data_IF_211287953276
#
_entry.id   IF_211287953276
#
_cell.length_a   1.000
_cell.length_b   1.000
_cell.length_c   1.000
_cell.angle_alpha   90.00
_cell.angle_beta   90.00
_cell.angle_gamma   90.00
#
_symmetry.space_group_name_H-M   'P 1'
#
loop_
_entity.id
_entity.type
_entity.pdbx_description
1 polymer ?
#
# COMPACT_ATOMS: atom_id res chain seq x y z
N UNK A 1 -33.95 -49.30 -45.89
CA UNK A 1 -32.91 -49.55 -46.89
C UNK A 1 -31.60 -49.02 -46.76
N UNK A 2 -30.99 -50.57 -46.65
CA UNK A 2 -29.70 -50.75 -47.18
C UNK A 2 -27.63 -50.18 -46.78
N UNK A 3 -27.14 -50.72 -45.90
CA UNK A 3 -26.53 -51.97 -46.34
C UNK A 3 -25.09 -51.13 -46.93
N UNK A 4 -23.90 -51.46 -46.23
CA UNK A 4 -22.73 -52.40 -45.76
C UNK A 4 -21.86 -51.75 -45.07
N UNK A 5 -21.24 -52.55 -44.17
CA UNK A 5 -19.90 -53.68 -44.44
C UNK A 5 -18.80 -52.39 -44.81
N UNK A 6 -17.74 -52.74 -44.22
CA UNK A 6 -17.23 -53.34 -42.91
C UNK A 6 -15.87 -53.52 -43.10
N UNK A 7 -14.88 -53.79 -41.98
CA UNK A 7 -13.41 -54.24 -42.10
C UNK A 7 -12.42 -53.90 -41.08
N UNK A 8 -12.13 -54.26 -40.14
CA UNK A 8 -10.77 -54.53 -39.09
C UNK A 8 -10.29 -55.53 -40.16
N UNK A 9 -9.19 -55.76 -39.12
CA UNK A 9 -7.75 -55.51 -39.12
C UNK A 9 -6.46 -56.09 -39.52
N UNK A 10 -5.25 -55.56 -39.11
CA UNK A 10 -4.12 -56.64 -39.23
C UNK A 10 -3.40 -55.96 -38.30
N UNK A 11 -2.78 -57.06 -37.62
CA UNK A 11 -1.42 -57.17 -37.11
C UNK A 11 -0.96 -58.32 -37.69
N UNK A 12 0.71 -58.39 -36.85
CA UNK A 12 2.05 -58.87 -37.09
C UNK A 12 2.83 -58.27 -38.11
N UNK A 13 4.21 -58.17 -38.20
CA UNK A 13 4.57 -59.32 -37.32
C UNK A 13 5.82 -58.94 -37.13
N UNK A 14 6.81 -59.85 -35.94
CA UNK A 14 8.04 -59.86 -35.50
C UNK A 14 8.80 -60.43 -36.34
N UNK A 15 10.01 -60.05 -36.46
CA UNK A 15 11.17 -61.30 -36.68
C UNK A 15 12.05 -60.28 -37.56
N UNK A 16 13.54 -59.94 -37.28
CA UNK A 16 14.66 -60.93 -37.12
C UNK A 16 15.96 -60.91 -36.98
N UNK A 17 16.71 -60.96 -35.83
CA UNK A 17 18.20 -60.75 -35.34
C UNK A 17 18.98 -61.35 -36.12
N UNK A 18 19.58 -60.86 -36.67
CA UNK A 18 21.28 -61.66 -36.86
C UNK A 18 22.63 -60.55 -37.31
N UNK A 19 23.79 -60.92 -36.91
CA UNK A 19 24.65 -60.24 -37.00
C UNK A 19 25.99 -60.40 -37.72
N UNK A 20 26.95 -59.62 -38.23
CA UNK A 20 28.07 -59.82 -38.91
C UNK A 20 28.98 -59.18 -39.26
N UNK A 21 29.95 -58.89 -38.22
CA UNK A 21 31.22 -58.43 -38.86
C UNK A 21 31.51 -56.76 -39.39
N UNK A 22 32.42 -56.25 -38.47
CA UNK A 22 32.80 -55.29 -38.91
C UNK A 22 34.54 -55.25 -39.88
N UNK A 23 35.65 -54.39 -40.00
CA UNK A 23 35.84 -52.88 -39.54
C UNK A 23 36.69 -52.65 -40.58
N UNK A 24 36.25 -50.87 -40.80
CA UNK A 24 37.67 -50.53 -41.30
C UNK A 24 37.48 -48.83 -41.74
N UNK A 25 38.52 -47.87 -41.28
CA UNK A 25 37.72 -46.61 -42.37
C UNK A 25 38.45 -45.48 -41.25
N UNK A 26 39.43 -45.11 -40.73
CA UNK A 26 39.41 -43.95 -40.02
C UNK A 26 39.10 -42.54 -40.70
N UNK A 27 38.87 -41.66 -40.62
CA UNK A 27 38.48 -40.37 -40.92
C UNK A 27 38.56 -39.86 -39.79
N UNK A 28 39.66 -39.04 -39.10
CA UNK A 28 39.51 -37.93 -37.88
C UNK A 28 39.15 -37.03 -39.13
N UNK A 29 37.89 -36.57 -38.60
CA UNK A 29 37.32 -34.77 -38.49
C UNK A 29 37.41 -33.79 -37.23
N UNK A 30 38.45 -33.40 -37.13
CA UNK A 30 38.40 -32.77 -35.94
C UNK A 30 37.82 -31.45 -36.31
N UNK A 31 36.12 -32.06 -35.55
CA UNK A 31 35.48 -30.61 -35.62
C UNK A 31 36.48 -29.60 -34.07
N UNK A 32 36.63 -28.65 -34.67
CA UNK A 32 37.24 -27.96 -33.70
C UNK A 32 35.64 -27.06 -33.00
N UNK A 33 35.69 -27.54 -32.03
CA UNK A 33 34.00 -27.39 -30.67
C UNK A 33 34.21 -25.66 -30.47
N UNK A 34 34.10 -24.46 -31.15
CA UNK A 34 33.97 -23.71 -31.12
C UNK A 34 33.57 -23.40 -29.24
N UNK A 35 34.80 -23.07 -28.26
CA UNK A 35 34.23 -22.73 -26.76
C UNK A 35 33.20 -21.49 -27.35
N UNK A 36 32.40 -21.60 -27.05
CA UNK A 36 31.49 -20.17 -26.55
C UNK A 36 32.34 -20.17 -25.22
N UNK A 37 32.78 -18.93 -25.53
CA UNK A 37 33.39 -17.86 -24.65
C UNK A 37 32.31 -17.28 -23.68
N UNK A 38 32.42 -17.63 -22.37
CA UNK A 38 31.23 -17.39 -21.69
C UNK A 38 31.32 -15.09 -22.06
N UNK A 39 30.32 -14.85 -21.98
CA UNK A 39 30.11 -13.49 -22.43
C UNK A 39 30.96 -12.86 -21.21
N UNK A 40 31.91 -11.58 -21.71
CA UNK A 40 32.25 -10.66 -20.85
C UNK A 40 31.92 -9.80 -19.96
N UNK A 41 31.80 -10.06 -19.33
CA UNK A 41 30.59 -9.42 -17.79
C UNK A 41 31.15 -8.35 -17.79
N UNK A 42 32.85 -7.65 -18.04
CA UNK A 42 32.75 -6.07 -18.27
C UNK A 42 31.99 -5.27 -18.72
N UNK A 43 31.19 -5.33 -19.86
CA UNK A 43 30.69 -4.60 -20.97
C UNK A 43 29.78 -4.43 -20.40
N UNK A 44 28.64 -5.84 -20.30
CA UNK A 44 27.69 -5.85 -19.55
C UNK A 44 27.46 -5.15 -18.36
N UNK A 45 28.28 -5.39 -17.56
CA UNK A 45 28.17 -4.86 -16.21
C UNK A 45 28.28 -3.00 -16.31
N UNK A 46 28.67 -2.20 -17.54
CA UNK A 46 28.91 -0.83 -17.29
C UNK A 46 27.54 -0.20 -18.03
N UNK A 47 27.35 -1.17 -19.10
CA UNK A 47 26.02 -0.41 -19.80
C UNK A 47 24.58 -0.57 -18.89
N UNK A 48 24.75 -2.11 -18.12
CA UNK A 48 23.68 -1.80 -16.99
C UNK A 48 24.24 -0.38 -15.94
N UNK A 49 25.03 -0.56 -15.92
CA UNK A 49 25.05 0.80 -14.69
C UNK A 49 24.85 2.03 -15.45
N UNK A 50 25.16 1.94 -16.66
CA UNK A 50 24.65 3.30 -16.82
C UNK A 50 23.01 3.85 -17.18
N UNK A 51 22.48 2.52 -17.12
CA UNK A 51 20.88 2.74 -17.97
C UNK A 51 20.50 2.48 -16.12
N UNK A 52 20.95 2.45 -15.33
CA UNK A 52 20.47 2.16 -13.95
C UNK A 52 21.05 3.96 -13.33
N UNK A 53 21.93 4.19 -13.93
CA UNK A 53 22.61 5.55 -13.24
C UNK A 53 21.45 6.89 -13.34
N UNK A 54 20.53 7.23 -14.13
CA UNK A 54 19.70 8.59 -14.19
C UNK A 54 18.98 8.09 -12.91
N UNK A 55 18.16 6.78 -12.45
CA UNK A 55 16.96 6.75 -11.91
C UNK A 55 17.89 7.01 -10.27
N UNK A 56 19.34 6.30 -10.08
CA UNK A 56 20.34 6.77 -8.84
C UNK A 56 20.18 8.12 -8.97
N UNK A 57 20.43 8.97 -9.95
CA UNK A 57 20.44 10.20 -9.45
C UNK A 57 19.32 10.75 -8.89
N UNK A 58 18.07 10.40 -9.56
CA UNK A 58 16.95 11.12 -9.55
C UNK A 58 16.69 10.81 -8.21
N UNK A 59 16.80 9.38 -7.40
CA UNK A 59 16.52 9.12 -6.24
C UNK A 59 17.02 10.01 -5.63
N UNK A 60 18.90 9.95 -5.86
CA UNK A 60 19.63 11.04 -4.75
C UNK A 60 18.92 12.67 -4.71
N UNK A 61 18.84 13.14 -5.98
CA UNK A 61 17.99 14.52 -5.84
C UNK A 61 16.52 14.59 -4.94
N UNK A 62 15.77 13.86 -5.24
CA UNK A 62 14.84 13.84 -5.20
C UNK A 62 14.25 13.28 -3.00
N UNK A 63 15.18 12.71 -2.77
CA UNK A 63 14.88 11.91 -1.45
C UNK A 63 16.19 12.25 -0.57
N UNK A 64 17.30 12.31 -1.26
CA UNK A 64 18.35 12.72 -0.15
C UNK A 64 18.46 14.07 -0.49
N UNK A 65 18.70 15.04 -1.36
CA UNK A 65 18.58 16.41 -1.30
C UNK A 65 17.83 16.87 -0.60
N UNK A 66 16.89 16.99 -0.39
CA UNK A 66 15.62 17.50 0.70
C UNK A 66 15.97 17.37 2.01
N UNK A 67 17.11 16.47 2.57
CA UNK A 67 17.16 15.98 3.66
C UNK A 67 18.52 17.21 4.51
N UNK A 68 18.94 18.05 3.06
CA UNK A 68 19.83 19.13 3.63
C UNK A 68 18.79 20.27 3.96
N UNK A 69 17.52 20.51 3.96
CA UNK A 69 16.38 21.44 4.43
C UNK A 69 16.40 20.87 6.33
N UNK A 70 16.84 20.20 6.81
CA UNK A 70 16.83 19.74 8.19
C UNK A 70 17.66 20.89 8.73
N UNK A 71 18.90 21.36 8.52
CA UNK A 71 19.84 22.05 9.03
C UNK A 71 19.10 23.71 9.14
N UNK A 72 17.50 23.42 8.45
CA UNK A 72 16.84 25.07 9.03
C UNK A 72 16.30 24.69 10.23
N UNK A 73 16.15 23.75 11.30
CA UNK A 73 15.59 23.31 12.32
C UNK A 73 16.90 23.75 13.71
N UNK A 74 18.21 24.41 13.08
CA UNK A 74 18.74 24.73 13.48
C UNK A 74 19.24 26.43 13.42
N UNK A 75 18.41 27.14 12.97
CA UNK A 75 18.15 28.65 12.44
C UNK A 75 16.58 29.50 12.41
N UNK A 76 16.77 30.11 13.27
CA UNK A 76 15.41 30.92 12.82
C UNK A 76 15.02 30.91 11.60
N UNK A 77 15.06 30.32 10.85
CA UNK A 77 15.05 30.40 9.46
C UNK A 77 13.65 31.63 8.73
N UNK A 78 13.80 32.46 8.03
CA UNK A 78 13.04 33.15 7.47
C UNK A 78 13.43 33.02 5.83
N UNK A 79 12.20 32.65 5.00
CA UNK A 79 12.30 32.45 3.29
C UNK A 79 12.66 33.13 2.69
N UNK A 80 12.09 35.06 2.92
CA UNK A 80 12.68 35.21 2.16
C UNK A 80 14.02 35.79 2.27
N UNK A 81 14.93 35.86 3.97
CA UNK A 81 16.51 35.86 3.67
C UNK A 81 17.30 34.95 3.40
N UNK A 82 16.47 34.13 3.33
CA UNK A 82 17.28 32.08 3.12
C UNK A 82 18.39 32.13 4.66
N UNK A 83 18.78 30.99 3.96
CA UNK A 83 19.46 30.16 5.31
C UNK A 83 20.97 31.51 5.37
N UNK A 84 20.87 32.11 4.74
CA UNK A 84 22.25 33.18 4.65
C UNK A 84 22.29 34.60 6.02
N UNK A 85 20.90 34.81 5.62
CA UNK A 85 20.01 36.08 6.55
C UNK A 85 19.34 35.57 7.72
N UNK A 86 19.21 34.31 7.89
CA UNK A 86 18.83 34.11 8.91
C UNK A 86 19.68 33.73 10.02
N UNK A 87 19.54 33.78 11.50
CA UNK A 87 19.80 33.57 12.72
C UNK A 87 20.19 31.99 13.16
N UNK A 88 21.47 31.89 13.57
CA UNK A 88 21.88 30.44 14.00
C UNK A 88 21.44 30.31 15.18
N UNK A 89 20.36 29.81 15.48
CA UNK A 89 19.96 29.63 16.91
C UNK A 89 20.10 28.23 17.67
N UNK A 90 20.76 26.97 17.39
CA UNK A 90 21.45 26.07 17.69
C UNK A 90 20.34 24.67 17.70
N UNK A 91 20.10 24.75 19.45
CA UNK A 91 18.80 23.83 19.81
C UNK A 91 17.36 24.50 20.28
N UNK A 92 17.42 26.04 20.12
CA UNK A 92 16.45 26.23 20.21
C UNK A 92 15.36 25.97 20.48
N UNK A 93 14.38 25.61 18.72
CA UNK A 93 13.64 25.20 18.36
C UNK A 93 12.86 23.73 19.06
N UNK A 94 14.25 23.04 19.58
CA UNK A 94 14.20 21.30 20.33
C UNK A 94 13.50 21.87 21.86
N UNK A 95 13.88 23.09 22.49
CA UNK A 95 14.18 23.59 23.80
C UNK A 95 12.66 24.00 23.70
N UNK A 96 12.34 24.50 22.83
CA UNK A 96 10.77 25.39 22.42
C UNK A 96 9.78 24.23 22.24
N UNK A 97 9.94 23.07 21.92
CA UNK A 97 8.78 21.72 21.95
C UNK A 97 8.61 21.59 23.14
N UNK A 98 9.76 20.90 24.24
CA UNK A 98 10.24 20.56 25.41
C UNK A 98 9.24 21.45 26.31
N UNK A 99 10.00 22.98 26.56
CA UNK A 99 9.48 23.66 27.40
C UNK A 99 8.05 24.26 27.62
N UNK A 100 7.56 24.18 26.32
CA UNK A 100 6.06 25.10 26.31
C UNK A 100 5.24 23.87 26.83
N UNK A 101 4.47 23.85 27.85
CA UNK A 101 3.49 23.26 28.43
C UNK A 101 1.91 23.54 27.09
N UNK A 102 2.25 24.48 26.67
CA UNK A 102 0.69 24.54 25.40
C UNK A 102 1.06 23.61 24.78
N UNK A 103 2.30 23.74 23.99
CA UNK A 103 2.81 23.16 22.79
C UNK A 103 2.73 21.35 23.27
N UNK A 104 3.46 21.10 24.48
CA UNK A 104 3.02 19.44 24.77
C UNK A 104 1.48 19.08 24.86
N UNK A 105 0.90 19.91 25.21
CA UNK A 105 -0.52 19.35 25.42
C UNK A 105 -1.13 19.65 23.83
N UNK A 106 -0.62 20.17 23.48
CA UNK A 106 -1.36 20.48 21.65
C UNK A 106 -1.01 19.26 20.96
N UNK A 107 0.59 18.60 21.68
CA UNK A 107 1.40 17.77 20.65
C UNK A 107 1.01 16.27 20.92
N UNK A 108 0.14 16.59 22.29
CA UNK A 108 0.00 15.11 23.08
C UNK A 108 -1.57 14.81 22.61
N UNK A 109 -2.55 15.75 21.84
CA UNK A 109 -3.66 15.60 21.17
C UNK A 109 -3.30 15.80 19.48
N UNK A 110 -2.72 15.66 19.14
CA UNK A 110 -2.26 15.51 17.75
C UNK A 110 -1.41 14.38 17.66
N UNK A 111 -0.91 13.87 19.07
CA UNK A 111 -0.23 12.08 18.80
C UNK A 111 -1.24 11.56 18.77
N UNK A 112 -2.74 11.57 20.36
CA UNK A 112 -3.94 10.98 20.08
C UNK A 112 -4.26 10.91 19.17
N UNK A 113 -4.62 11.41 18.17
CA UNK A 113 -5.43 11.39 17.02
C UNK A 113 -4.50 10.68 16.08
N UNK A 114 -3.68 10.90 15.69
CA UNK A 114 -2.92 10.40 14.88
C UNK A 114 -2.61 8.61 15.29
N UNK A 115 -2.22 8.43 16.45
CA UNK A 115 -2.19 6.36 16.89
C UNK A 115 -3.80 6.24 16.64
N UNK A 116 -5.00 7.22 16.98
CA UNK A 116 -6.40 6.28 17.17
C UNK A 116 -6.64 6.12 15.24
N UNK A 117 -6.32 7.06 14.60
CA UNK A 117 -6.71 6.83 12.99
C UNK A 117 -5.71 5.69 12.41
N UNK A 118 -4.61 5.50 12.78
CA UNK A 118 -3.08 4.73 12.76
C UNK A 118 -4.16 3.15 13.09
N UNK A 119 -4.21 3.25 14.71
CA UNK A 119 -4.85 2.23 14.88
C UNK A 119 -6.06 1.77 14.65
N UNK A 120 -7.03 2.41 14.04
CA UNK A 120 -8.26 2.55 13.40
C UNK A 120 -8.20 1.68 11.66
N UNK A 121 -7.38 2.38 11.54
CA UNK A 121 -6.60 1.88 9.83
C UNK A 121 -6.15 0.38 10.02
N UNK A 122 -5.16 0.15 11.03
CA UNK A 122 -4.70 -1.25 11.61
C UNK A 122 -6.35 -2.08 11.60
N UNK A 123 -6.39 -1.72 12.84
CA UNK A 123 -8.02 -2.70 12.95
C UNK A 123 -9.19 -3.44 11.75
N UNK A 124 -9.43 -2.22 10.72
CA UNK A 124 -9.69 -2.32 9.87
C UNK A 124 -8.86 -2.93 8.59
N UNK A 125 -7.40 -3.73 8.60
CA UNK A 125 -6.59 -3.57 7.67
C UNK A 125 -7.07 -5.28 6.85
N UNK A 126 -8.05 -5.96 7.67
CA UNK A 126 -8.47 -7.53 7.27
C UNK A 126 -9.46 -7.30 6.40
N UNK A 127 -10.18 -5.90 6.56
CA UNK A 127 -11.26 -5.56 5.23
C UNK A 127 -10.97 -5.82 3.79
N UNK A 128 -9.81 -5.32 3.37
CA UNK A 128 -9.65 -5.63 1.78
C UNK A 128 -9.29 -7.01 1.83
N UNK A 129 -8.60 -7.98 2.65
CA UNK A 129 -8.33 -9.19 2.51
C UNK A 129 -9.51 -10.09 1.93
N UNK A 130 -10.83 -9.72 3.31
CA UNK A 130 -12.15 -10.31 3.11
C UNK A 130 -12.82 -9.79 1.50
N UNK A 131 -12.70 -8.61 0.78
CA UNK A 131 -13.27 -7.93 -0.16
C UNK A 131 -12.78 -9.07 -1.09
N UNK A 132 -11.34 -8.88 -1.56
CA UNK A 132 -10.92 -9.41 -2.39
C UNK A 132 -11.07 -11.26 -2.61
N UNK A 133 -11.24 -11.78 -1.29
CA UNK A 133 -11.75 -13.18 -1.15
C UNK A 133 -13.38 -13.31 -2.14
N UNK A 134 -13.96 -12.85 -1.18
CA UNK A 134 -14.95 -12.32 -1.67
C UNK A 134 -15.13 -11.69 -3.37
N UNK A 135 -14.90 -11.27 -3.96
CA UNK A 135 -14.30 -11.27 -5.28
C UNK A 135 -14.31 -11.97 -5.97
N UNK A 136 -13.19 -12.52 -5.73
CA UNK A 136 -12.98 -13.91 -6.56
C UNK A 136 -13.60 -15.00 -6.42
N UNK A 137 -15.06 -14.97 -5.42
CA UNK A 137 -15.56 -16.03 -5.20
C UNK A 137 -16.38 -15.85 -6.48
N UNK A 138 -16.95 -14.19 -7.04
CA UNK A 138 -17.97 -14.39 -7.79
C UNK A 138 -17.89 -14.54 -9.64
N UNK A 139 -18.77 -15.42 -9.96
CA UNK A 139 -18.62 -16.33 -10.90
C UNK A 139 -18.69 -15.74 -12.46
N UNK A 140 -19.52 -14.42 -12.58
CA UNK A 140 -19.54 -13.93 -13.38
C UNK A 140 -18.50 -12.66 -13.50
N UNK A 141 -17.89 -13.25 -14.83
CA UNK A 141 -16.72 -12.45 -14.90
C UNK A 141 -16.62 -10.61 -15.00
N UNK A 142 -18.45 -10.22 -16.18
CA UNK A 142 -18.13 -8.76 -16.18
C UNK A 142 -18.94 -8.72 -14.87
N UNK A 143 -19.46 -8.78 -14.12
CA UNK A 143 -19.80 -8.69 -12.48
C UNK A 143 -18.32 -7.86 -11.80
N UNK A 144 -17.80 -8.85 -11.55
CA UNK A 144 -16.61 -8.89 -10.44
C UNK A 144 -15.87 -8.18 -11.61
N UNK A 145 -15.52 -7.58 -12.96
CA UNK A 145 -14.95 -6.57 -13.28
C UNK A 145 -15.46 -5.53 -12.70
N UNK A 146 -16.93 -5.13 -12.71
CA UNK A 146 -17.18 -4.04 -12.75
C UNK A 146 -17.56 -3.74 -11.39
N UNK A 147 -17.38 -4.71 -10.03
CA UNK A 147 -17.28 -4.30 -9.08
C UNK A 147 -15.98 -4.20 -8.41
N UNK A 148 -14.63 -4.20 -9.37
CA UNK A 148 -13.97 -4.23 -8.67
C UNK A 148 -13.52 -2.96 -9.20
N UNK A 149 -13.73 -2.32 -10.87
CA UNK A 149 -13.45 -1.28 -11.46
C UNK A 149 -13.87 -0.04 -10.40
N UNK A 150 -15.97 -0.41 -9.94
CA UNK A 150 -16.66 1.14 -9.18
C UNK A 150 -15.74 1.38 -7.67
N UNK A 151 -14.94 -0.14 -7.03
CA UNK A 151 -14.56 0.00 -5.69
C UNK A 151 -13.02 0.53 -5.85
N UNK A 152 -12.37 0.58 -7.17
CA UNK A 152 -11.10 0.86 -7.30
C UNK A 152 -10.97 2.22 -8.15
N UNK A 153 -12.32 2.39 -7.95
CA UNK A 153 -12.34 3.83 -8.97
C UNK A 153 -12.51 5.47 -8.05
N UNK A 154 -13.12 5.26 -6.69
CA UNK A 154 -12.54 6.22 -5.78
C UNK A 154 -11.11 6.78 -5.36
N UNK A 155 -10.35 5.62 -5.35
CA UNK A 155 -9.28 5.55 -5.07
C UNK A 155 -7.96 6.80 -5.86
N UNK A 156 -9.08 6.80 -7.28
CA UNK A 156 -7.97 7.84 -8.31
C UNK A 156 -8.53 9.04 -7.90
N UNK A 157 -9.52 9.87 -7.52
CA UNK A 157 -10.56 11.07 -7.18
C UNK A 157 -9.29 11.61 -6.07
N UNK A 158 -9.25 12.72 -6.19
CA UNK A 158 -8.37 13.35 -5.49
C UNK A 158 -9.43 13.83 -3.84
N UNK A 159 -8.93 14.32 -2.79
CA UNK A 159 -9.56 14.32 -1.84
C UNK A 159 -10.20 15.61 -1.58
N UNK A 160 -9.58 16.22 -2.23
CA UNK A 160 -11.36 17.59 -2.60
C UNK A 160 -11.94 17.38 -3.30
N UNK A 161 -12.14 16.46 -4.05
CA UNK A 161 -13.23 15.89 -4.95
C UNK A 161 -14.20 15.30 -3.57
N UNK A 162 -13.45 13.91 -3.14
CA UNK A 162 -14.28 13.57 -2.02
C UNK A 162 -14.82 14.39 -1.68
N UNK A 163 -14.24 15.26 -0.76
CA UNK A 163 -14.70 16.36 0.31
C UNK A 163 -15.94 17.05 -0.48
N UNK A 164 -16.09 17.34 -1.32
CA UNK A 164 -17.53 18.12 -2.31
C UNK A 164 -18.43 17.12 -2.45
N UNK A 165 -18.16 15.79 -2.87
CA UNK A 165 -19.08 14.61 -2.54
C UNK A 165 -19.63 15.04 -1.35
N UNK A 166 -19.05 14.72 -0.35
CA UNK A 166 -19.08 14.55 1.11
C UNK A 166 -19.90 15.54 1.64
N UNK A 167 -19.56 16.72 1.28
CA UNK A 167 -20.46 18.12 1.98
C UNK A 167 -21.79 18.01 0.49
N UNK A 168 -21.82 17.61 -0.53
CA UNK A 168 -23.36 17.52 -1.13
C UNK A 168 -23.85 16.60 -0.69
N UNK A 169 -23.44 15.61 0.10
CA UNK A 169 -24.31 14.68 0.52
C UNK A 169 -24.76 15.21 1.77
N UNK A 170 -23.64 14.96 2.83
CA UNK A 170 -24.05 15.25 3.94
C UNK A 170 -23.64 16.42 4.99
N UNK A 171 -23.72 17.67 4.05
CA UNK A 171 -23.91 18.94 4.83
C UNK A 171 -25.07 19.09 5.84
N UNK A 172 -25.48 20.11 6.24
CA UNK A 172 -26.42 20.63 7.00
C UNK A 172 -27.98 20.70 5.78
N UNK A 173 -27.51 21.63 4.64
CA UNK A 173 -28.26 21.49 3.63
C UNK A 173 -27.87 20.64 2.54
N UNK A 174 -27.40 19.13 2.77
CA UNK A 174 -26.71 18.11 1.89
C UNK A 174 -28.39 17.04 1.94
N UNK A 175 -27.97 16.33 0.41
CA UNK A 175 -29.09 15.85 0.14
C UNK A 175 -29.71 14.85 1.36
N UNK A 176 -28.96 14.41 1.89
CA UNK A 176 -29.35 12.88 3.44
C UNK A 176 -30.34 14.16 4.33
N UNK A 177 -29.64 15.25 4.59
CA UNK A 177 -30.79 15.99 5.95
C UNK A 177 -31.80 16.65 4.88
N UNK A 178 -31.88 16.89 3.57
CA UNK A 178 -32.98 17.39 2.60
C UNK A 178 -33.99 16.25 2.54
N UNK A 179 -33.36 15.21 2.27
CA UNK A 179 -33.91 13.75 1.95
C UNK A 179 -35.05 13.50 3.43
N UNK A 180 -34.23 13.26 4.58
CA UNK A 180 -34.83 12.93 5.85
C UNK A 180 -36.02 13.95 6.80
N UNK A 181 -35.49 14.94 6.25
CA UNK A 181 -36.27 16.57 6.61
C UNK A 181 -37.76 16.18 6.04
N UNK A 182 -37.91 15.64 4.44
CA UNK A 182 -38.59 15.83 3.84
C UNK A 182 -39.94 14.99 3.84
N UNK A 183 -38.96 13.87 4.18
CA UNK A 183 -39.76 12.26 5.15
C UNK A 183 -40.44 12.59 6.30
N UNK A 184 -39.75 14.10 7.57
CA UNK A 184 -40.45 13.73 8.52
C UNK A 184 -39.36 12.95 9.54
N UNK A 185 -38.75 12.42 9.35
CA UNK A 185 -37.98 11.87 10.26
C UNK A 185 -37.08 12.80 10.90
N UNK A 186 -36.62 13.97 10.31
CA UNK A 186 -35.49 14.85 11.43
C UNK A 186 -36.23 16.39 11.32
N UNK A 187 -36.59 17.24 12.37
CA UNK A 187 -37.12 18.57 11.99
C UNK A 187 -35.77 19.63 12.34
N UNK A 188 -34.29 18.80 12.72
CA UNK A 188 -33.27 19.79 12.96
C UNK A 188 -32.28 18.88 11.70
N UNK A 189 -31.22 19.66 11.09
CA UNK A 189 -30.23 19.05 10.18
C UNK A 189 -28.88 18.41 11.12
N UNK A 190 -29.42 17.22 10.56
CA UNK A 190 -27.90 16.83 11.13
C UNK A 190 -26.80 17.02 11.34
N UNK A 191 -25.63 17.16 12.02
CA UNK A 191 -24.47 17.76 11.97
C UNK A 191 -23.17 16.63 11.23
N UNK A 192 -23.02 16.57 10.22
CA UNK A 192 -22.58 14.83 9.87
C UNK A 192 -20.87 15.08 9.56
N UNK A 193 -20.69 16.52 9.32
CA UNK A 193 -19.48 17.39 8.86
C UNK A 193 -19.10 18.23 9.78
N UNK A 194 -20.07 18.74 10.44
CA UNK A 194 -19.50 20.10 11.26
C UNK A 194 -19.54 19.89 12.76
N UNK A 195 -18.93 18.82 13.23
CA UNK A 195 -19.14 17.97 14.53
C UNK A 195 -17.60 18.10 15.05
N UNK A 196 -17.16 17.61 16.27
CA UNK A 196 -15.94 16.81 16.85
C UNK A 196 -16.41 15.60 17.35
N UNK A 197 -17.61 15.26 16.95
CA UNK A 197 -18.02 13.95 17.20
C UNK A 197 -18.02 13.03 16.19
N UNK A 198 -17.10 11.59 17.43
CA UNK A 198 -17.23 10.82 15.81
C UNK A 198 -16.20 10.83 14.61
N UNK A 199 -15.58 12.05 14.68
CA UNK A 199 -14.56 12.49 13.41
C UNK A 199 -13.45 11.50 13.13
N UNK A 200 -13.07 10.53 14.10
CA UNK A 200 -12.03 9.41 13.69
C UNK A 200 -12.90 8.27 12.86
N UNK A 201 -14.11 7.81 13.13
CA UNK A 201 -14.98 7.02 12.16
C UNK A 201 -14.87 7.75 11.55
N UNK A 202 -15.77 9.09 10.93
CA UNK A 202 -15.66 9.74 10.01
C UNK A 202 -14.94 9.92 8.91
N UNK A 203 -13.71 9.92 9.24
CA UNK A 203 -12.64 9.56 8.71
C UNK A 203 -12.26 8.65 7.99
N UNK A 204 -12.41 7.58 8.76
CA UNK A 204 -12.34 5.73 8.68
C UNK A 204 -13.41 5.46 7.66
N UNK A 205 -14.31 5.85 7.68
CA UNK A 205 -15.28 5.62 6.45
C UNK A 205 -14.80 5.92 4.79
N UNK A 206 -14.42 7.24 5.04
CA UNK A 206 -14.31 8.13 3.85
C UNK A 206 -12.74 7.38 3.60
N UNK A 207 -12.03 6.95 4.50
CA UNK A 207 -10.80 6.45 4.00
C UNK A 207 -11.22 4.55 3.47
N UNK A 208 -11.99 4.30 4.11
CA UNK A 208 -12.32 2.91 3.69
C UNK A 208 -13.15 2.75 2.42
N UNK A 209 -13.62 3.87 1.56
CA UNK A 209 -14.34 3.69 0.88
C UNK A 209 -13.89 4.07 -0.28
N UNK A 210 -12.73 5.25 0.13
CA UNK A 210 -11.35 5.31 -1.42
C UNK A 210 -10.66 4.50 -1.37
N UNK A 211 -10.09 3.92 -0.32
CA UNK A 211 -9.23 2.60 -0.43
C UNK A 211 -9.44 1.60 -0.46
N UNK A 212 -10.25 0.74 -0.07
CA UNK A 212 -11.08 -0.29 0.12
C UNK A 212 -10.44 -1.37 -1.30
N UNK A 213 -10.99 -0.96 -2.56
CA UNK A 213 -10.80 -1.49 -3.83
C UNK A 213 -9.41 -1.92 -4.12
N UNK A 214 -8.59 -0.39 -3.91
CA UNK A 214 -6.97 -0.03 -4.13
C UNK A 214 -6.75 -1.49 -3.39
N UNK A 215 -6.69 -1.14 -1.78
CA UNK A 215 -6.09 -2.57 -1.04
C UNK A 215 -6.37 -4.14 -1.25
N UNK A 216 -7.63 -4.36 -1.80
CA UNK A 216 -7.54 -5.32 -2.37
C UNK A 216 -6.71 -6.10 -3.37
N UNK A 217 -6.14 -5.03 -4.42
CA UNK A 217 -5.57 -5.58 -5.72
C UNK A 217 -4.65 -6.50 -5.01
N UNK A 218 -3.42 -6.11 -4.39
CA UNK A 218 -2.59 -7.22 -3.68
C UNK A 218 -2.47 -8.10 -3.29
N UNK A 219 -4.23 -8.31 -2.48
CA UNK A 219 -4.65 -9.69 -2.43
C UNK A 219 -5.36 -10.64 -3.21
N UNK A 220 -5.57 -9.89 -4.40
CA UNK A 220 -6.07 -10.89 -5.67
C UNK A 220 -4.99 -11.28 -6.47
N UNK A 221 -3.62 -10.34 -6.44
CA UNK A 221 -2.76 -10.72 -7.30
C UNK A 221 -1.92 -12.15 -6.42
N UNK A 222 -1.88 -12.17 -4.62
CA UNK A 222 -1.69 -13.17 -4.26
C UNK A 222 -2.81 -14.18 -4.27
N UNK A 223 -3.92 -14.01 -4.70
CA UNK A 223 -4.59 -15.30 -5.04
C UNK A 223 -4.60 -16.27 -5.98
N UNK A 224 -4.54 -15.36 -7.28
CA UNK A 224 -4.08 -16.02 -8.64
C UNK A 224 -2.74 -16.35 -8.47
N UNK A 225 -1.64 -16.33 -7.70
CA UNK A 225 -0.43 -16.93 -7.14
C UNK A 225 -0.37 -18.46 -6.66
N UNK A 226 -1.95 -18.40 -6.16
CA UNK A 226 -2.13 -20.07 -5.46
C UNK A 226 -2.25 -21.26 -6.16
N UNK A 227 -1.29 -22.09 -6.11
CA UNK A 227 -1.52 -23.29 -7.16
C UNK A 227 -3.04 -23.89 -6.59
N UNK A 228 -3.55 -24.30 -8.17
CA UNK A 228 -4.96 -24.14 -8.54
C UNK A 228 -5.31 -26.15 -7.87
N UNK A 229 -3.85 -26.77 -8.08
CA UNK A 229 -4.04 -28.46 -7.51
C UNK A 229 -4.76 -28.56 -6.25
N UNK A 230 -4.56 -27.17 -5.45
CA UNK A 230 -5.00 -27.61 -3.93
C UNK A 230 -6.70 -27.19 -3.51
N UNK A 231 -6.97 -26.59 -4.55
CA UNK A 231 -8.56 -26.44 -4.93
C UNK A 231 -9.35 -27.85 -5.34
N UNK A 232 -8.39 -28.17 -6.43
CA UNK A 232 -8.92 -29.22 -7.51
C UNK A 232 -8.98 -30.54 -6.05
N UNK A 233 -8.23 -30.75 -5.13
CA UNK A 233 -8.18 -32.15 -4.53
C UNK A 233 -8.44 -31.38 -3.52
N UNK A 234 -9.07 -30.42 -2.79
CA UNK A 234 -10.04 -30.14 -1.82
C UNK A 234 -11.53 -30.17 -2.42
N UNK A 235 -12.25 -30.00 -3.42
CA UNK A 235 -12.99 -30.24 -3.76
C UNK A 235 -13.61 -32.01 -4.34
N UNK A 236 -12.09 -32.57 -4.99
CA UNK A 236 -12.68 -34.12 -4.60
C UNK A 236 -13.07 -34.37 -3.79
N UNK A 237 -12.16 -34.15 -2.61
CA UNK A 237 -12.47 -34.02 -0.99
C UNK A 237 -13.96 -33.76 -0.59
N UNK A 238 -15.13 -33.34 -1.54
CA UNK A 238 -16.44 -32.60 -1.28
C UNK A 238 -15.78 -31.69 -0.33
N UNK A 239 -15.17 -30.54 -0.10
CA UNK A 239 -14.84 -29.29 0.27
C UNK A 239 -15.52 -28.37 -0.20
N UNK A 240 -16.93 -27.99 0.97
CA UNK A 240 -17.77 -26.52 0.41
C UNK A 240 -16.98 -25.73 0.01
N UNK A 241 -17.32 -24.25 -0.92
CA UNK A 241 -16.56 -22.86 -1.01
C UNK A 241 -16.23 -22.47 0.15
N UNK A 242 -17.18 -22.50 0.98
CA UNK A 242 -16.77 -21.81 2.55
C UNK A 242 -15.44 -22.29 3.08
N UNK A 243 -15.34 -23.62 3.02
CA UNK A 243 -14.28 -24.14 3.61
C UNK A 243 -12.64 -23.96 2.67
N UNK A 244 -13.09 -23.92 1.11
CA UNK A 244 -11.68 -23.61 0.38
C UNK A 244 -11.55 -22.26 0.61
N UNK A 245 -12.50 -21.29 0.81
CA UNK A 245 -12.01 -19.60 1.47
C UNK A 245 -11.23 -19.80 2.96
N UNK A 246 -12.01 -20.61 3.71
CA UNK A 246 -11.45 -20.67 4.86
C UNK A 246 -10.17 -21.35 5.45
N UNK A 247 -9.62 -22.49 4.38
CA UNK A 247 -8.10 -23.30 4.92
C UNK A 247 -8.09 -23.27 3.78
N UNK A 248 -8.07 -22.61 2.94
CA UNK A 248 -6.89 -22.76 1.54
C UNK A 248 -6.43 -21.30 1.23
N UNK A 249 -7.77 -20.54 0.57
CA UNK A 249 -7.00 -19.11 0.51
C UNK A 249 -6.87 -17.85 1.45
N UNK A 250 -7.74 -18.13 2.69
CA UNK A 250 -7.24 -17.27 4.05
C UNK A 250 -5.97 -17.07 4.36
N UNK A 251 -5.79 -18.93 4.74
CA UNK A 251 -4.14 -19.01 5.26
C UNK A 251 -2.97 -18.72 4.52
N UNK A 252 -3.19 -19.28 2.89
CA UNK A 252 -2.59 -18.45 2.14
C UNK A 252 -2.34 -16.68 1.73
N UNK A 253 -3.32 -16.16 2.17
CA UNK A 253 -3.31 -14.95 2.01
C UNK A 253 -2.40 -13.97 2.93
N UNK A 254 -2.48 -14.79 4.52
CA UNK A 254 -1.07 -14.72 5.51
C UNK A 254 -0.12 -14.19 5.63
N UNK A 255 0.82 -14.72 4.44
CA UNK A 255 1.99 -14.16 4.27
C UNK A 255 1.90 -12.78 3.85
N UNK A 256 1.14 -12.83 3.03
CA UNK A 256 1.08 -11.17 1.92
C UNK A 256 0.40 -10.13 3.21
N UNK A 257 -0.56 -10.52 3.67
CA UNK A 257 -1.06 -9.82 5.03
C UNK A 257 -0.33 -9.69 6.17
N UNK A 258 0.70 -10.00 6.46
CA UNK A 258 1.88 -10.08 7.36
C UNK A 258 2.51 -9.35 7.22
N UNK A 259 3.45 -8.99 5.34
CA UNK A 259 4.39 -8.13 5.00
C UNK A 259 3.52 -6.89 5.16
N UNK A 260 2.08 -6.33 4.76
CA UNK A 260 1.47 -5.28 4.92
C UNK A 260 1.20 -4.38 5.51
N UNK A 261 0.83 -5.35 7.12
CA UNK A 261 0.65 -5.01 8.44
C UNK A 261 1.22 -4.63 9.08
N UNK A 262 2.84 -5.37 8.46
CA UNK A 262 4.11 -4.79 9.27
C UNK A 262 4.61 -3.59 8.74
N UNK A 263 4.40 -3.47 7.52
CA UNK A 263 4.61 -1.85 6.94
C UNK A 263 3.24 -0.63 7.18
N UNK A 264 2.41 -1.39 7.61
CA UNK A 264 1.28 -0.08 7.92
C UNK A 264 1.87 0.20 9.47
N UNK A 265 2.31 -0.87 10.69
CA UNK A 265 2.90 -0.35 11.60
C UNK A 265 3.95 0.47 11.35
N UNK A 266 5.07 0.19 10.83
CA UNK A 266 6.15 1.04 10.29
C UNK A 266 5.93 2.35 10.21
N UNK A 267 4.18 2.54 9.20
CA UNK A 267 3.57 4.16 8.96
C UNK A 267 2.96 4.91 9.56
N UNK A 268 2.85 3.64 10.77
CA UNK A 268 2.15 4.36 12.01
C UNK A 268 1.88 6.37 12.29
N UNK A 269 2.90 6.79 11.79
CA UNK A 269 2.65 8.12 11.86
C UNK A 269 2.48 8.75 10.75
N UNK A 270 2.23 8.02 9.58
CA UNK A 270 2.10 8.61 8.52
C UNK A 270 0.35 8.52 7.42
N UNK A 271 -0.27 9.18 8.49
CA UNK A 271 -1.49 9.28 8.21
C UNK A 271 -1.66 10.16 7.01
N UNK A 272 -1.16 10.73 6.05
CA UNK A 272 -1.15 11.80 5.43
C UNK A 272 -1.61 13.27 5.55
N UNK A 273 -1.59 14.09 4.91
CA UNK A 273 -2.36 15.40 5.56
C UNK A 273 -3.44 15.38 4.73
N UNK A 274 -3.45 15.38 3.30
CA UNK A 274 -4.71 15.74 2.23
C UNK A 274 -6.44 15.54 2.64
N UNK A 275 -6.51 14.38 3.17
CA UNK A 275 -7.75 13.87 3.52
C UNK A 275 -8.57 14.83 5.01
N UNK A 276 -7.39 15.32 6.05
CA UNK A 276 -7.33 15.68 7.02
C UNK A 276 -7.71 17.69 6.94
N UNK A 277 -6.66 17.59 5.81
CA UNK A 277 -6.38 19.23 5.71
C UNK A 277 -7.86 19.99 5.10
N UNK A 278 -8.95 18.87 4.23
CA UNK A 278 -9.41 19.26 3.24
C UNK A 278 -10.99 19.14 3.98
N UNK A 279 -11.01 18.56 4.95
CA UNK A 279 -11.89 17.88 6.01
C UNK A 279 -12.67 18.76 7.49
N UNK A 280 -10.90 19.27 7.44
CA UNK A 280 -10.83 20.40 8.50
C UNK A 280 -11.81 21.49 8.74
N UNK A 281 -12.14 21.66 9.62
CA UNK A 281 -13.44 23.21 10.02
C UNK A 281 -12.96 23.75 11.41
N UNK A 282 -13.87 24.66 11.86
CA UNK A 282 -13.70 25.01 12.87
C UNK A 282 -14.22 24.28 13.88
N UNK A 283 -14.89 23.11 14.05
CA UNK A 283 -15.92 22.54 15.01
C UNK A 283 -15.07 21.43 15.50
N UNK A 284 -14.01 21.13 14.12
CA UNK A 284 -13.68 18.97 14.39
C UNK A 284 -11.89 19.23 14.34
N UNK A 285 -11.65 20.72 14.40
CA UNK A 285 -9.86 20.97 14.71
C UNK A 285 -8.89 20.71 15.49
N UNK A 286 -9.98 20.21 16.88
CA UNK A 286 -9.00 19.51 17.90
C UNK A 286 -8.90 17.99 17.64
N UNK A 287 -9.96 17.22 16.97
CA UNK A 287 -9.85 15.84 16.65
C UNK A 287 -9.74 15.30 15.07
N UNK A 288 -9.65 16.32 14.77
CA UNK A 288 -8.99 15.85 13.18
C UNK A 288 -7.76 16.67 13.02
N UNK A 289 -6.83 16.68 13.84
CA UNK A 289 -5.42 17.08 13.23
C UNK A 289 -4.63 16.34 13.52
N UNK A 290 -4.03 15.20 13.27
CA UNK A 290 -2.75 14.80 12.85
C UNK A 290 -1.67 14.98 12.59
N UNK A 291 -0.50 14.59 12.74
CA UNK A 291 0.77 14.69 13.08
C UNK A 291 1.41 15.54 11.47
N UNK A 292 0.73 15.00 10.36
CA UNK A 292 0.98 15.23 8.84
C UNK A 292 0.34 16.64 9.10
N UNK A 293 -0.68 16.81 8.96
CA UNK A 293 -1.55 18.37 9.27
C UNK A 293 -0.89 19.42 10.22
N UNK A 294 -0.60 18.78 11.11
CA UNK A 294 -0.36 19.74 12.57
C UNK A 294 0.86 20.52 12.01
N UNK A 295 2.07 19.42 10.97
CA UNK A 295 3.46 20.16 10.85
C UNK A 295 3.45 20.97 9.77
N UNK A 296 2.21 20.82 9.30
CA UNK A 296 2.14 21.65 7.59
C UNK A 296 1.26 22.95 8.05
N UNK A 297 0.48 22.93 8.82
CA UNK A 297 0.09 24.12 9.26
C UNK A 297 1.05 24.85 10.23
N UNK A 298 1.90 24.42 11.58
CA UNK A 298 2.80 25.13 12.28
C UNK A 298 4.12 25.73 11.25
N UNK A 299 4.27 24.87 9.76
CA UNK A 299 5.08 25.43 8.76
C UNK A 299 4.49 26.93 8.32
N UNK A 300 3.37 26.45 7.48
CA UNK A 300 3.13 27.33 6.54
C UNK A 300 1.99 28.38 7.54
N UNK A 301 1.12 27.94 7.99
CA UNK A 301 0.17 29.02 8.38
C UNK A 301 0.82 29.51 9.61
N UNK A 302 1.11 28.72 10.57
CA UNK A 302 2.27 29.68 11.75
C UNK A 302 3.41 30.40 11.59
N UNK A 303 3.83 30.07 10.48
CA UNK A 303 5.25 30.51 9.78
C UNK A 303 6.53 30.73 10.46
N UNK A 304 6.43 29.38 10.96
CA UNK A 304 7.25 28.85 11.89
C UNK A 304 8.42 27.56 11.66
N UNK A 305 8.92 27.45 9.90
CA UNK A 305 9.32 26.26 8.97
C UNK A 305 10.68 25.76 9.94
N UNK A 306 11.18 26.11 11.28
CA UNK A 306 12.05 25.72 11.95
C UNK A 306 11.71 24.65 13.15
N UNK A 307 10.42 24.96 13.23
CA UNK A 307 9.60 24.21 13.88
C UNK A 307 8.99 22.97 13.53
N UNK A 308 8.65 23.65 12.46
CA UNK A 308 7.92 22.39 11.74
C UNK A 308 8.76 21.34 10.98
N UNK A 309 10.27 21.42 10.93
CA UNK A 309 11.06 20.91 10.36
C UNK A 309 11.94 19.86 11.65
N UNK A 310 11.81 21.14 12.67
CA UNK A 310 11.67 19.94 14.14
C UNK A 310 11.13 18.89 14.30
N UNK A 311 9.74 19.28 14.46
CA UNK A 311 8.33 18.08 14.50
C UNK A 311 8.55 17.31 12.99
N UNK A 312 9.53 17.34 12.10
CA UNK A 312 9.05 16.61 11.20
C UNK A 312 10.48 15.63 11.23
N UNK A 313 11.96 16.25 12.05
CA UNK A 313 12.59 15.49 12.14
C UNK A 313 12.15 14.08 12.80
N UNK A 314 11.70 14.81 14.23
CA UNK A 314 11.22 14.04 15.24
C UNK A 314 10.98 12.55 14.34
N UNK A 315 9.13 13.11 13.67
CA UNK A 315 8.54 12.40 13.25
C UNK A 315 9.32 11.01 12.32
N UNK A 316 10.11 11.72 11.59
CA UNK A 316 11.40 10.41 10.79
C UNK A 316 12.04 9.75 11.16
N UNK A 317 12.58 10.12 12.60
CA UNK A 317 13.62 9.26 13.55
C UNK A 317 12.68 8.14 14.13
N UNK A 318 11.17 8.42 14.66
CA UNK A 318 10.24 7.74 15.20
C UNK A 318 10.11 7.03 14.63
N UNK A 319 9.36 6.91 12.93
CA UNK A 319 9.30 6.22 12.63
C UNK A 319 10.05 4.85 11.91
N UNK A 320 11.53 5.57 11.70
CA UNK A 320 12.88 5.01 11.19
C UNK A 320 12.60 3.81 12.74
N UNK A 321 12.72 4.14 14.21
CA UNK A 321 12.89 2.83 14.73
C UNK A 321 11.69 2.00 14.77
N UNK A 322 10.45 2.87 14.66
CA UNK A 322 9.27 1.90 14.34
C UNK A 322 9.20 0.77 13.10
N UNK A 323 10.40 1.31 12.16
CA UNK A 323 10.59 0.22 11.09
C UNK A 323 11.00 -1.15 11.40
N UNK A 324 12.42 -0.63 12.52
CA UNK A 324 13.38 -1.32 12.22
C UNK A 324 12.95 -2.02 13.64
N UNK A 325 11.76 -1.93 14.58
CA UNK A 325 11.51 -2.42 15.33
C UNK A 325 10.33 -3.45 14.63
N UNK A 326 9.23 -3.06 14.23
CA UNK A 326 8.61 -4.07 13.04
C UNK A 326 9.44 -4.88 12.42
N UNK A 327 10.24 -4.45 11.60
CA UNK A 327 10.62 -5.81 10.69
C UNK A 327 11.76 -7.06 11.88
N UNK A 328 12.30 -6.55 13.30
CA UNK A 328 12.83 -7.45 14.00
C UNK A 328 11.99 -8.11 14.71
N UNK A 329 10.44 -7.59 14.81
CA UNK A 329 9.48 -8.53 15.47
C UNK A 329 9.25 -9.63 14.41
N UNK A 330 8.84 -9.21 12.92
CA UNK A 330 8.86 -10.04 11.74
C UNK A 330 9.37 -10.65 11.55
N UNK A 331 10.91 -10.49 11.83
CA UNK A 331 12.20 -11.24 11.53
C UNK A 331 12.02 -12.47 12.59
N UNK A 332 11.28 -12.74 13.74
CA UNK A 332 11.11 -13.41 14.98
C UNK A 332 10.33 -14.16 14.69
N UNK A 333 9.08 -13.69 14.16
CA UNK A 333 7.58 -14.53 13.88
C UNK A 333 7.93 -15.28 12.77
N UNK A 334 8.74 -14.98 11.78
CA UNK A 334 8.64 -15.97 10.29
C UNK A 334 9.82 -16.18 9.99
N UNK A 335 11.09 -16.21 10.74
CA UNK A 335 12.34 -16.79 10.42
C UNK A 335 12.68 -15.66 9.45
N UNK A 336 12.38 -15.07 8.37
CA UNK A 336 12.75 -14.18 7.56
C UNK A 336 12.52 -12.67 7.70
N UNK A 337 13.80 -11.42 7.58
CA UNK A 337 13.39 -10.44 7.39
C UNK A 337 12.49 -10.15 6.12
N UNK A 338 11.86 -8.75 6.61
CA UNK A 338 10.65 -8.08 5.42
C UNK A 338 12.22 -7.32 4.43
N UNK A 339 13.02 -6.66 5.16
CA UNK A 339 13.85 -5.58 4.88
C UNK A 339 15.40 -6.34 5.10
#
# INVERSE_FOLDING_TARGET
VSLTQGARPEVLGFAGISPGAGPAGASKGRGRGRRREPPSHGKSSRTMFLVVLPFLVLAFVFSYLPLLGWVTAFYDYKPALGLGGSEFVGLQWFEVLVSSETQLKQLGQVMANTLAMSFLGIATSLLPVFFAILLNEIRASWFRNAVQTLTTLPNFISWVLVYMIAFSLFSSSGLVNTTLHDWGLITVPMKFLDTDQHVWLTMLAWSLWKGLGWGAIMYLAAIAGIDQSLYESARIDGASRFQLMRYITFPMLMPTYVVLLVLSVANILNNGMEQFFVFQNAFNREHIQVLDLYVYNVGMTGNSLSLATVLSMFKSVISLVLLLAANAIAKRARGSSII
#
